data_IF_810725512525
#
_entry.id   IF_810725512525
#
_cell.length_a   1.000
_cell.length_b   1.000
_cell.length_c   1.000
_cell.angle_alpha   90.00
_cell.angle_beta   90.00
_cell.angle_gamma   90.00
#
_symmetry.space_group_name_H-M   'P 1'
#
loop_
_entity.id
_entity.type
_entity.pdbx_description
1 polymer ?
#
# COMPACT_ATOMS: atom_id res chain seq x y z
N UNK A 1 -8.10 16.73 -6.14
CA UNK A 1 -7.76 15.49 -4.83
C UNK A 1 -8.42 14.71 -5.96
N UNK A 2 -7.88 13.32 -5.44
CA UNK A 2 -8.65 11.90 -6.60
C UNK A 2 -9.02 10.65 -5.25
N UNK A 3 -10.24 10.85 -5.22
CA UNK A 3 -10.77 9.67 -4.53
C UNK A 3 -11.26 8.55 -5.11
N UNK A 4 -11.02 7.19 -4.29
CA UNK A 4 -11.46 5.49 -5.08
C UNK A 4 -12.51 5.67 -4.22
N UNK A 5 -13.75 4.74 -4.88
CA UNK A 5 -15.18 4.33 -4.08
C UNK A 5 -15.18 3.26 -4.57
N UNK A 6 -16.34 2.51 -4.45
CA UNK A 6 -17.10 1.30 -4.85
C UNK A 6 -18.27 1.45 -6.48
N UNK A 7 -17.97 2.73 -6.81
CA UNK A 7 -18.69 3.09 -7.40
C UNK A 7 -17.73 3.58 -8.93
N UNK A 8 -16.04 3.61 -8.25
CA UNK A 8 -15.58 4.22 -9.57
C UNK A 8 -14.58 5.30 -8.57
N UNK A 9 -14.02 6.14 -9.58
CA UNK A 9 -13.48 7.35 -9.24
C UNK A 9 -13.62 8.85 -9.38
N UNK A 10 -13.79 9.79 -8.71
CA UNK A 10 -13.99 10.88 -8.19
C UNK A 10 -12.91 11.79 -8.02
N UNK A 11 -13.02 12.81 -8.50
CA UNK A 11 -11.62 14.37 -8.72
C UNK A 11 -12.56 15.80 -8.10
N UNK A 12 -11.57 16.17 -7.41
CA UNK A 12 -12.21 17.77 -6.82
C UNK A 12 -10.60 18.49 -7.18
N UNK A 13 -11.22 19.51 -7.51
CA UNK A 13 -10.60 20.59 -7.78
C UNK A 13 -10.08 21.93 -6.67
N UNK A 14 -11.50 21.75 -6.18
CA UNK A 14 -11.40 22.55 -4.73
C UNK A 14 -11.29 22.08 -3.82
N UNK A 15 -10.45 21.46 -3.67
CA UNK A 15 -9.51 20.73 -2.45
C UNK A 15 -10.96 19.87 -1.56
N UNK A 16 -11.62 19.62 -2.11
CA UNK A 16 -12.84 18.33 -1.58
C UNK A 16 -13.84 19.04 -1.41
N UNK A 17 -14.18 20.29 -1.85
CA UNK A 17 -15.29 20.90 -1.47
C UNK A 17 -16.11 20.27 -2.23
N UNK A 18 -16.13 20.20 -3.44
CA UNK A 18 -17.15 19.54 -4.60
C UNK A 18 -16.42 18.13 -5.67
N UNK A 19 -17.31 17.50 -5.57
CA UNK A 19 -16.72 16.24 -6.62
C UNK A 19 -16.90 16.03 -7.60
N UNK A 20 -16.52 15.53 -8.60
CA UNK A 20 -17.34 15.27 -9.95
C UNK A 20 -16.46 13.54 -10.57
N UNK A 21 -17.43 13.06 -11.09
CA UNK A 21 -17.12 11.84 -12.18
C UNK A 21 -15.53 11.94 -12.86
N UNK A 22 -14.59 10.97 -12.57
CA UNK A 22 -13.56 10.76 -13.05
C UNK A 22 -13.21 9.32 -13.18
N UNK A 23 -14.20 8.33 -13.77
CA UNK A 23 -14.17 6.99 -13.69
C UNK A 23 -14.19 6.65 -15.65
N UNK A 24 -13.99 7.42 -16.49
CA UNK A 24 -14.15 7.02 -17.56
C UNK A 24 -12.86 6.21 -17.85
N UNK A 25 -12.92 5.02 -18.59
CA UNK A 25 -11.92 3.72 -18.91
C UNK A 25 -12.55 2.79 -18.15
N UNK A 26 -12.90 2.86 -16.47
CA UNK A 26 -12.45 1.82 -15.82
C UNK A 26 -13.86 0.75 -16.00
N UNK A 27 -13.30 -0.52 -16.07
CA UNK A 27 -14.15 -1.39 -16.41
C UNK A 27 -14.30 -2.03 -14.95
N UNK A 28 -13.45 -2.41 -13.92
CA UNK A 28 -13.75 -2.67 -12.61
C UNK A 28 -14.12 -1.44 -11.62
N UNK A 29 -14.90 -1.21 -11.58
CA UNK A 29 -15.54 0.00 -10.36
C UNK A 29 -14.84 0.21 -9.28
N UNK A 30 -14.94 -1.25 -8.34
CA UNK A 30 -14.15 -0.60 -7.33
C UNK A 30 -13.36 -0.30 -7.06
N UNK A 31 -13.10 0.59 -7.10
CA UNK A 31 -11.72 1.95 -6.36
C UNK A 31 -11.38 1.27 -5.00
N UNK A 32 -9.81 0.44 -4.86
CA UNK A 32 -9.36 -0.12 -3.63
C UNK A 32 -8.21 1.29 -3.37
N UNK A 33 -7.64 1.46 -4.28
CA UNK A 33 -6.35 2.39 -4.13
C UNK A 33 -6.07 3.81 -5.64
N UNK A 34 -5.31 4.13 -4.40
CA UNK A 34 -5.62 5.55 -5.70
C UNK A 34 -4.29 5.96 -5.33
N UNK A 35 -3.15 6.67 -6.17
CA UNK A 35 -2.19 7.03 -6.06
C UNK A 35 -1.68 7.82 -7.17
N UNK A 36 -1.08 8.92 -6.87
CA UNK A 36 -0.80 9.75 -7.59
C UNK A 36 0.81 10.28 -7.35
N UNK A 37 1.75 9.99 -8.87
CA UNK A 37 3.38 10.16 -8.56
C UNK A 37 3.51 11.63 -8.94
N UNK A 38 4.18 12.02 -7.81
CA UNK A 38 4.63 13.49 -8.20
C UNK A 38 5.76 13.48 -9.22
N UNK A 39 5.55 14.66 -10.32
CA UNK A 39 6.46 14.77 -11.63
C UNK A 39 7.42 14.55 -10.72
N UNK A 40 8.72 14.18 -10.74
CA UNK A 40 9.85 14.39 -10.57
C UNK A 40 9.82 16.37 -10.73
N UNK A 41 10.53 16.78 -10.03
CA UNK A 41 10.84 18.31 -9.75
C UNK A 41 11.75 18.52 -11.27
N UNK A 42 11.56 19.38 -12.52
CA UNK A 42 12.17 19.39 -13.26
C UNK A 42 14.06 19.71 -13.16
N UNK A 43 14.59 18.99 -12.92
CA UNK A 43 16.28 19.32 -12.24
C UNK A 43 16.67 19.71 -14.05
N UNK A 44 16.68 20.81 -14.62
CA UNK A 44 17.37 21.26 -16.09
C UNK A 44 16.55 20.87 -17.24
N UNK A 45 16.41 21.88 -18.41
CA UNK A 45 15.95 21.76 -19.20
C UNK A 45 16.66 20.52 -20.42
N UNK A 46 17.43 19.77 -19.89
CA UNK A 46 17.93 18.83 -20.71
C UNK A 46 17.38 17.56 -20.36
N UNK A 47 17.11 17.35 -19.33
CA UNK A 47 16.24 15.58 -19.06
C UNK A 47 15.07 15.80 -19.36
N UNK A 48 14.29 16.69 -20.24
CA UNK A 48 12.82 16.16 -21.03
C UNK A 48 13.19 14.64 -20.97
N UNK A 49 11.93 14.23 -20.41
CA UNK A 49 11.45 12.86 -20.87
C UNK A 49 11.04 12.52 -22.01
N UNK A 50 11.36 11.43 -22.67
CA UNK A 50 10.92 11.44 -23.99
C UNK A 50 9.73 10.65 -23.90
N UNK A 51 9.30 10.34 -22.99
CA UNK A 51 7.55 9.69 -23.05
C UNK A 51 6.88 10.31 -21.78
N UNK A 52 5.86 10.66 -22.02
CA UNK A 52 4.79 10.97 -20.71
C UNK A 52 4.55 9.60 -19.98
N UNK A 53 4.86 9.80 -18.54
CA UNK A 53 4.79 8.84 -17.43
C UNK A 53 3.40 8.80 -16.94
N UNK A 54 2.75 7.87 -16.55
CA UNK A 54 1.78 8.06 -16.09
C UNK A 54 2.10 9.08 -14.81
N UNK A 55 0.71 10.22 -14.19
CA UNK A 55 0.54 10.98 -13.02
C UNK A 55 -0.63 10.32 -12.20
N UNK A 56 -1.23 9.60 -12.37
CA UNK A 56 -1.94 9.11 -11.40
C UNK A 56 -2.46 7.14 -12.19
N UNK A 57 -2.45 6.76 -10.87
CA UNK A 57 -2.89 5.24 -10.55
C UNK A 57 -4.14 4.59 -10.50
N UNK A 58 -4.55 3.84 -10.55
CA UNK A 58 -5.92 3.12 -10.03
C UNK A 58 -6.03 1.76 -9.61
N UNK A 59 -5.82 1.14 -8.45
CA UNK A 59 -6.08 0.12 -7.68
C UNK A 59 -7.44 -0.62 -7.97
N UNK A 60 -8.45 -2.08 -8.35
CA UNK A 60 -9.45 -2.46 -8.06
C UNK A 60 -9.23 -3.69 -7.56
N UNK A 61 -10.61 -4.28 -7.39
CA UNK A 61 -11.33 -5.29 -6.85
C UNK A 61 -12.31 -5.81 -7.56
N UNK A 62 -13.11 -6.78 -8.77
CA UNK A 62 -11.46 -7.42 -8.84
C UNK A 62 -10.24 -6.75 -8.95
N UNK A 63 -8.95 -7.43 -8.85
CA UNK A 63 -7.58 -7.08 -8.80
C UNK A 63 -7.28 -6.47 -10.70
N UNK A 64 -7.08 -5.23 -10.54
CA UNK A 64 -6.48 -4.79 -12.08
C UNK A 64 -5.85 -3.50 -11.62
N UNK A 65 -4.99 -3.19 -12.64
CA UNK A 65 -4.19 -1.91 -12.40
C UNK A 65 -4.83 -0.70 -13.67
N UNK A 66 -4.90 0.72 -13.10
CA UNK A 66 -5.16 1.68 -13.99
C UNK A 66 -4.25 2.59 -14.34
N UNK A 67 -4.39 3.35 -15.16
CA UNK A 67 -3.10 4.62 -15.59
C UNK A 67 -3.90 5.46 -16.13
N UNK A 68 -3.56 6.99 -15.66
CA UNK A 68 -3.36 7.67 -16.40
C UNK A 68 -2.70 8.91 -16.71
N UNK A 69 -2.34 9.95 -17.19
CA UNK A 69 -1.55 10.89 -17.55
C UNK A 69 -2.26 12.03 -17.27
N UNK A 70 -3.14 12.38 -17.72
CA UNK A 70 -4.72 13.13 -17.01
C UNK A 70 -5.80 12.27 -17.08
N UNK A 71 -6.29 12.37 -15.66
CA UNK A 71 -6.93 12.15 -15.37
C UNK A 71 -8.29 12.37 -16.07
N UNK A 72 -8.85 13.76 -16.87
CA UNK A 72 -9.31 13.90 -17.59
C UNK A 72 -9.62 13.48 -19.02
N UNK A 73 -8.62 13.13 -18.94
CA UNK A 73 -8.93 12.42 -20.28
C UNK A 73 -9.30 10.89 -19.89
N UNK A 74 -10.09 10.25 -18.89
CA UNK A 74 -9.74 8.71 -18.90
C UNK A 74 -8.68 7.77 -17.92
N UNK A 75 -9.27 6.30 -18.25
CA UNK A 75 -7.86 5.84 -17.35
C UNK A 75 -8.20 4.23 -18.53
N UNK A 76 -7.00 4.28 -18.84
CA UNK A 76 -6.30 2.85 -19.47
C UNK A 76 -5.81 1.53 -18.78
N UNK A 77 -6.56 0.36 -18.58
CA UNK A 77 -5.95 -0.50 -17.97
C UNK A 77 -4.84 -1.21 -18.16
N UNK A 78 -4.36 -1.60 -17.62
CA UNK A 78 -2.98 -3.05 -17.66
C UNK A 78 -3.75 -3.85 -17.73
N UNK A 79 -3.57 -4.53 -19.42
CA UNK A 79 -4.06 -5.78 -19.11
C UNK A 79 -3.64 -7.04 -18.74
N UNK A 80 -2.07 -6.90 -18.70
CA UNK A 80 -1.73 -7.95 -18.17
C UNK A 80 -1.70 -8.48 -16.64
N UNK A 81 -2.29 -7.69 -16.08
CA UNK A 81 -2.76 -7.60 -14.47
C UNK A 81 -3.58 -8.68 -14.58
N UNK A 82 -4.63 -8.19 -15.44
CA UNK A 82 -6.24 -8.84 -15.55
C UNK A 82 -5.69 -10.22 -15.89
N UNK A 83 -4.95 -10.09 -17.26
CA UNK A 83 -4.67 -11.74 -17.57
C UNK A 83 -3.83 -12.46 -16.58
N UNK A 84 -3.10 -12.13 -15.36
CA UNK A 84 -2.73 -12.40 -14.52
C UNK A 84 -3.37 -13.31 -13.36
N UNK A 85 -4.40 -12.05 -13.25
CA UNK A 85 -5.68 -12.86 -12.45
C UNK A 85 -6.18 -13.94 -12.82
N UNK A 86 -6.79 -13.72 -13.80
CA UNK A 86 -7.84 -14.84 -14.19
C UNK A 86 -6.84 -15.94 -14.64
N UNK A 87 -5.52 -16.32 -15.19
CA UNK A 87 -4.94 -17.06 -15.59
C UNK A 87 -4.68 -17.97 -13.76
N UNK A 88 -4.38 -17.48 -12.96
CA UNK A 88 -3.87 -17.18 -11.53
C UNK A 88 -5.00 -17.99 -10.89
N UNK A 89 -5.74 -17.58 -11.26
CA UNK A 89 -7.17 -17.94 -10.20
C UNK A 89 -7.31 -17.52 -9.25
N UNK A 90 -6.79 -15.90 -8.96
CA UNK A 90 -7.37 -15.24 -7.52
C UNK A 90 -8.23 -15.04 -7.63
N UNK A 91 -8.70 -14.82 -5.96
CA UNK A 91 -9.56 -15.03 -5.40
C UNK A 91 -9.47 -14.05 -4.43
N UNK A 92 -10.53 -13.84 -3.53
CA UNK A 92 -10.90 -13.08 -2.17
C UNK A 92 -11.94 -14.25 -1.06
N UNK A 93 -11.07 -14.63 0.06
CA UNK A 93 -11.99 -15.83 0.66
C UNK A 93 -13.73 -14.99 1.16
N UNK A 94 -13.52 -13.76 1.44
CA UNK A 94 -14.16 -12.74 1.65
C UNK A 94 -15.34 -12.44 0.35
N UNK A 95 -14.93 -12.34 -0.46
CA UNK A 95 -15.80 -11.29 -1.81
C UNK A 95 -16.00 -12.37 -2.74
N UNK A 96 -16.74 -12.23 -3.65
CA UNK A 96 -16.70 -13.23 -4.85
C UNK A 96 -15.35 -12.35 -5.98
N UNK A 97 -15.89 -11.47 -5.86
CA UNK A 97 -14.08 -10.72 -6.30
C UNK A 97 -13.02 -11.38 -6.61
N UNK A 98 -12.19 -11.43 -7.77
CA UNK A 98 -10.97 -12.01 -8.16
C UNK A 98 -9.72 -11.03 -7.84
N UNK A 99 -8.89 -11.41 -6.61
CA UNK A 99 -8.07 -10.35 -5.86
C UNK A 99 -8.49 -8.94 -5.69
N UNK A 100 -7.51 -8.03 -4.88
CA UNK A 100 -7.35 -6.63 -4.82
C UNK A 100 -6.26 -5.78 -4.57
N UNK A 101 -6.11 -4.79 -5.69
CA UNK A 101 -4.58 -4.37 -5.37
C UNK A 101 -5.03 -3.42 -4.20
N UNK A 102 -3.86 -3.62 -3.34
CA UNK A 102 -4.44 -3.04 -1.90
C UNK A 102 -3.11 -1.82 -1.73
N UNK A 103 -1.96 -1.56 -2.39
CA UNK A 103 -0.96 -0.70 -2.67
C UNK A 103 -0.46 -0.05 -3.44
N UNK A 104 0.06 0.66 -3.70
CA UNK A 104 0.88 0.88 -5.21
C UNK A 104 2.18 2.00 -4.19
N UNK A 105 3.44 1.24 -4.59
CA UNK A 105 4.59 1.90 -4.07
C UNK A 105 5.40 1.82 -5.32
N UNK A 106 5.99 3.92 -5.41
CA UNK A 106 7.07 4.09 -6.38
C UNK A 106 8.23 4.55 -5.94
N UNK A 107 9.63 4.09 -6.55
CA UNK A 107 10.53 4.91 -6.55
C UNK A 107 11.15 4.89 -8.02
N UNK A 108 11.40 6.58 -7.95
CA UNK A 108 11.74 7.14 -9.91
C UNK A 108 10.68 5.79 -10.70
N UNK A 109 11.18 5.44 -11.65
CA UNK A 109 10.50 4.72 -12.72
C UNK A 109 10.11 2.93 -12.00
N UNK A 110 10.44 2.95 -11.15
CA UNK A 110 10.60 1.57 -10.37
C UNK A 110 9.09 1.43 -9.38
N UNK A 111 8.00 0.63 -9.60
CA UNK A 111 6.67 0.44 -9.35
C UNK A 111 6.93 -0.83 -9.08
N UNK A 112 5.83 -1.17 -7.73
CA UNK A 112 5.66 -2.58 -7.27
C UNK A 112 4.04 -2.48 -6.57
N UNK A 113 3.39 -3.01 -7.25
CA UNK A 113 2.01 -3.47 -6.34
C UNK A 113 1.62 -4.15 -5.23
N UNK A 114 1.23 -4.09 -4.07
CA UNK A 114 0.41 -5.05 -3.23
C UNK A 114 -0.82 -5.72 -4.07
N UNK A 115 -0.80 -7.29 -4.52
CA UNK A 115 -2.01 -7.38 -4.67
C UNK A 115 -2.63 -8.75 -3.63
N UNK A 116 -3.78 -8.59 -2.70
CA UNK A 116 -4.50 -9.53 -2.12
C UNK A 116 -4.76 -10.81 -2.50
N UNK A 117 -4.25 -11.85 -2.16
CA UNK A 117 -3.86 -13.41 -2.68
C UNK A 117 -3.64 -13.30 -4.34
N UNK A 118 -2.72 -12.23 -4.93
CA UNK A 118 -1.73 -12.29 -5.90
C UNK A 118 -0.37 -11.70 -5.94
N UNK A 119 0.03 -12.05 -4.43
CA UNK A 119 1.50 -11.40 -4.60
C UNK A 119 2.11 -10.30 -4.60
N UNK A 120 3.06 -10.10 -5.32
CA UNK A 120 3.73 -8.86 -5.99
C UNK A 120 3.79 -8.90 -7.35
N UNK A 121 3.32 -7.42 -7.85
CA UNK A 121 4.05 -7.02 -8.79
C UNK A 121 4.88 -5.67 -8.96
N UNK A 122 5.96 -5.76 -10.07
CA UNK A 122 6.66 -4.86 -10.21
C UNK A 122 6.64 -4.30 -11.93
N UNK A 123 6.88 -3.27 -11.46
CA UNK A 123 6.73 -2.04 -13.04
C UNK A 123 8.24 -1.54 -13.01
N UNK A 124 9.35 -1.29 -14.71
CA UNK A 124 10.41 -0.72 -14.48
C UNK A 124 10.02 0.41 -15.28
N UNK A 125 8.79 0.57 -15.84
CA UNK A 125 8.92 1.56 -16.66
C UNK A 125 8.09 3.09 -16.41
N UNK A 126 7.89 3.20 -15.31
CA UNK A 126 6.97 3.62 -14.23
C UNK A 126 5.58 3.50 -14.41
N UNK A 127 4.86 2.32 -13.89
CA UNK A 127 3.50 1.90 -14.28
C UNK A 127 2.93 1.35 -15.45
N UNK A 128 3.82 1.63 -16.09
CA UNK A 128 3.40 0.98 -17.87
C UNK A 128 2.51 -0.15 -17.88
N UNK A 129 4.01 -1.01 -17.22
CA UNK A 129 3.52 -2.61 -17.38
C UNK A 129 4.11 -3.10 -16.14
N UNK A 130 3.25 -3.99 -15.88
CA UNK A 130 3.29 -4.96 -14.46
C UNK A 130 4.17 -6.32 -15.01
N UNK A 131 4.56 -6.71 -14.17
CA UNK A 131 4.90 -8.33 -13.93
C UNK A 131 4.96 -8.90 -12.65
N UNK A 132 4.85 -10.18 -12.26
CA UNK A 132 5.49 -10.95 -11.34
C UNK A 132 6.50 -10.67 -10.35
N UNK A 133 7.09 -10.17 -9.71
CA UNK A 133 8.34 -10.40 -8.91
C UNK A 133 9.03 -11.55 -8.91
N UNK A 134 10.40 -12.01 -9.05
CA UNK A 134 10.53 -12.92 -9.26
C UNK A 134 10.36 -13.89 -7.71
N UNK A 135 10.50 -13.42 -6.73
CA UNK A 135 10.15 -14.29 -5.53
C UNK A 135 8.55 -13.90 -5.28
N UNK A 136 7.80 -13.92 -6.15
CA UNK A 136 6.03 -14.54 -6.14
C UNK A 136 5.76 -15.53 -7.41
N UNK A 137 5.30 -16.16 -7.09
CA UNK A 137 4.36 -17.08 -8.10
C UNK A 137 2.99 -16.64 -8.51
N UNK A 138 2.31 -15.50 -7.29
CA UNK A 138 1.23 -15.23 -7.59
C UNK A 138 0.03 -15.99 -7.43
N UNK A 139 0.37 -17.39 -7.03
CA UNK A 139 -0.81 -18.50 -6.88
C UNK A 139 -1.29 -17.88 -5.43
N UNK A 140 -2.61 -18.22 -5.31
CA UNK A 140 -3.17 -17.86 -3.78
C UNK A 140 -2.78 -19.31 -2.80
N UNK A 141 -1.67 -19.66 -2.36
CA UNK A 141 -1.78 -20.69 -1.69
C UNK A 141 -0.15 -20.07 -0.91
N UNK A 142 0.22 -20.67 0.46
CA UNK A 142 1.08 -20.66 0.99
C UNK A 142 2.22 -21.56 0.23
N UNK A 143 3.17 -20.44 -0.53
CA UNK A 143 4.54 -21.30 -0.54
C UNK A 143 5.19 -22.09 0.20
N UNK A 144 5.81 -22.96 -0.44
CA UNK A 144 6.99 -24.03 0.59
C UNK A 144 8.31 -23.40 -0.11
N UNK A 145 8.25 -22.62 -1.09
CA UNK A 145 10.09 -21.91 -0.77
C UNK A 145 10.17 -20.88 0.53
N UNK A 146 11.09 -21.18 1.52
CA UNK A 146 10.60 -19.68 2.29
C UNK A 146 11.28 -18.32 1.57
N UNK A 147 11.89 -18.24 0.36
CA UNK A 147 12.69 -17.11 0.28
C UNK A 147 11.50 -16.46 -1.05
N UNK A 148 10.14 -17.24 -1.25
CA UNK A 148 9.40 -16.67 -1.65
C UNK A 148 7.78 -15.62 -1.23
N UNK A 149 7.70 -14.77 -1.40
CA UNK A 149 6.89 -13.76 -0.55
C UNK A 149 4.79 -14.70 -0.41
N UNK A 150 5.01 -14.42 0.70
CA UNK A 150 3.36 -14.45 1.05
C UNK A 150 2.11 -14.11 0.08
N UNK A 151 0.96 -14.79 -0.68
CA UNK A 151 0.39 -14.51 -2.14
C UNK A 151 -0.27 -12.88 -1.29
N UNK A 152 -0.75 -13.40 -0.01
CA UNK A 152 -1.93 -11.93 0.66
C UNK A 152 -1.11 -11.00 0.78
N UNK A 153 -0.42 -10.25 0.05
CA UNK A 153 0.03 -8.54 0.20
C UNK A 153 -1.10 -7.73 0.26
N UNK A 154 -0.84 -7.22 1.58
CA UNK A 154 -2.33 -6.06 2.09
C UNK A 154 -1.24 -4.97 1.90
N UNK A 155 -0.17 -4.20 1.86
CA UNK A 155 0.53 -3.25 1.09
C UNK A 155 2.20 -3.17 0.91
N UNK A 156 2.58 -2.40 0.25
CA UNK A 156 4.47 -2.12 0.03
C UNK A 156 4.06 -0.85 0.21
N UNK A 157 5.83 -0.74 0.89
CA UNK A 157 6.96 -0.07 0.77
C UNK A 157 7.91 0.09 0.32
N UNK A 158 8.43 0.90 -1.12
CA UNK A 158 10.01 1.18 -1.49
C UNK A 158 10.61 2.12 -0.51
N UNK A 159 11.58 1.78 0.33
CA UNK A 159 12.35 2.47 1.08
C UNK A 159 12.99 3.51 -0.11
N UNK A 160 13.09 4.97 0.50
CA UNK A 160 13.64 6.00 -0.25
C UNK A 160 15.51 6.10 -0.27
N UNK A 161 15.92 5.32 0.09
CA UNK A 161 17.57 4.85 -0.24
C UNK A 161 17.60 4.04 -1.36
N UNK A 162 16.57 3.11 -1.82
CA UNK A 162 17.19 2.07 -2.86
C UNK A 162 15.45 1.58 -3.44
N UNK A 163 15.51 1.65 -4.68
CA UNK A 163 14.21 0.72 -5.51
C UNK A 163 14.51 -0.48 -4.89
N UNK A 164 15.08 -1.43 -4.88
CA UNK A 164 15.40 -2.56 -4.42
C UNK A 164 15.41 -2.88 -3.16
N UNK A 165 15.40 -2.10 -1.85
CA UNK A 165 14.55 -2.74 -0.44
C UNK A 165 12.75 -2.24 -0.83
N UNK A 166 12.33 -3.17 -0.81
CA UNK A 166 10.94 -3.49 -0.43
C UNK A 166 10.78 -4.28 0.89
N UNK A 167 9.41 -3.81 1.19
CA UNK A 167 8.96 -4.21 2.72
C UNK A 167 7.48 -4.50 2.53
N UNK A 168 7.01 -5.61 2.40
CA UNK A 168 5.57 -5.81 2.42
C UNK A 168 4.91 -6.55 3.67
N UNK A 169 4.04 -6.10 3.83
CA UNK A 169 3.00 -6.45 5.01
C UNK A 169 2.14 -7.73 4.43
N UNK A 170 1.88 -9.28 5.08
CA UNK A 170 0.74 -10.01 4.71
C UNK A 170 0.34 -10.72 5.25
N UNK A 171 -0.70 -11.25 4.66
CA UNK A 171 -1.52 -12.61 5.52
C UNK A 171 -0.45 -13.53 6.16
N UNK A 172 0.88 -13.66 6.01
CA UNK A 172 1.96 -14.51 6.35
C UNK A 172 2.74 -13.83 7.28
N UNK A 173 2.80 -12.91 7.47
CA UNK A 173 3.62 -11.78 7.91
C UNK A 173 4.48 -10.84 7.66
N UNK A 174 5.49 -10.15 8.28
CA UNK A 174 6.51 -9.20 7.27
C UNK A 174 7.16 -9.60 6.82
N UNK A 175 7.63 -9.39 5.20
CA UNK A 175 8.87 -9.73 4.27
C UNK A 175 9.53 -8.73 4.14
N UNK A 176 10.84 -8.73 4.06
CA UNK A 176 11.64 -7.84 3.39
C UNK A 176 12.71 -8.33 2.26
N UNK A 177 12.42 -7.54 1.47
CA UNK A 177 13.81 -8.12 0.17
C UNK A 177 14.48 -6.77 -0.62
N UNK A 178 15.96 -7.22 0.15
CA UNK A 178 16.90 -6.22 -0.60
C UNK A 178 17.08 -6.59 -2.39
N UNK A 179 16.53 -6.88 -2.91
CA UNK A 179 16.99 -7.32 -4.75
C UNK A 179 15.63 -7.14 -5.23
N UNK A 180 15.05 -6.12 -4.85
CA UNK A 180 13.49 -5.87 -5.97
C UNK A 180 12.67 -7.14 -5.92
N UNK A 181 12.60 -7.77 -5.38
CA UNK A 181 11.29 -8.86 -4.65
C UNK A 181 11.74 -9.69 -5.70
N UNK A 182 13.63 -10.30 -5.50
CA UNK A 182 13.63 -11.86 -6.22
C UNK A 182 14.10 -12.74 -4.94
N UNK A 183 14.21 -11.86 -4.19
CA UNK A 183 13.94 -12.90 -2.95
C UNK A 183 13.37 -12.45 -1.51
N UNK A 184 13.19 -13.22 -0.71
CA UNK A 184 11.89 -12.73 0.35
C UNK A 184 13.07 -13.50 1.45
N UNK A 185 12.93 -12.60 2.76
CA UNK A 185 12.99 -12.90 4.24
C UNK A 185 11.89 -12.12 4.99
N UNK A 186 11.58 -13.58 5.64
CA UNK A 186 9.74 -12.57 6.92
C UNK A 186 10.73 -12.02 7.65
N UNK A 187 10.57 -11.07 8.65
CA UNK A 187 10.82 -10.39 9.67
C UNK A 187 10.13 -11.04 10.90
N UNK A 188 8.75 -11.33 10.92
CA UNK A 188 7.68 -11.78 11.83
C UNK A 188 6.56 -12.89 11.25
N UNK A 189 6.20 -13.59 11.50
CA UNK A 189 5.04 -14.71 11.03
C UNK A 189 3.63 -14.20 11.92
N UNK A 190 3.12 -12.96 12.13
CA UNK A 190 2.39 -12.09 12.50
C UNK A 190 1.39 -11.99 11.40
N UNK A 191 0.29 -11.98 11.52
CA UNK A 191 -0.98 -11.19 10.14
C UNK A 191 -0.23 -9.88 10.79
N UNK A 192 -0.13 -8.83 9.82
CA UNK A 192 -0.24 -7.66 9.63
C UNK A 192 -0.08 -7.08 8.37
N UNK A 193 -1.37 -5.64 7.88
CA UNK A 193 -1.62 -4.66 7.06
C UNK A 193 -0.48 -3.58 6.62
N UNK A 194 -0.13 -3.03 7.89
CA UNK A 194 0.77 -1.80 7.72
C UNK A 194 1.83 -1.84 8.34
N UNK A 195 2.85 -1.36 7.83
CA UNK A 195 4.48 -0.91 8.13
C UNK A 195 4.24 0.37 8.19
N UNK A 196 5.16 1.37 8.81
CA UNK A 196 5.94 2.38 8.29
C UNK A 196 7.71 2.58 8.51
N UNK A 197 8.19 2.81 7.68
CA UNK A 197 9.08 2.53 7.91
C UNK A 197 10.04 3.98 7.68
N UNK A 198 11.17 4.23 8.41
CA UNK A 198 11.62 5.57 8.64
C UNK A 198 12.26 6.02 7.00
N UNK A 199 12.23 6.99 5.82
CA UNK A 199 12.61 7.49 5.45
C UNK A 199 14.39 7.56 4.97
N UNK A 200 14.94 7.70 6.54
CA UNK A 200 16.19 8.08 6.96
C UNK A 200 17.21 7.05 7.60
N UNK A 201 16.46 6.09 8.04
CA UNK A 201 16.89 5.09 8.71
C UNK A 201 16.19 3.84 8.35
N UNK A 202 16.71 2.92 7.65
CA UNK A 202 15.60 1.75 7.00
C UNK A 202 15.58 0.89 7.79
N UNK A 203 16.38 0.80 9.18
CA UNK A 203 16.37 0.04 10.58
C UNK A 203 15.24 0.30 11.41
N UNK A 204 14.67 1.74 11.36
CA UNK A 204 13.68 2.29 12.36
C UNK A 204 12.42 1.65 11.43
N UNK A 205 11.65 1.16 12.01
CA UNK A 205 10.16 0.28 11.55
C UNK A 205 8.59 0.35 12.80
N UNK A 206 7.87 0.77 11.96
CA UNK A 206 6.33 0.66 13.43
C UNK A 206 5.45 0.11 12.36
N UNK A 207 5.17 -1.04 12.87
CA UNK A 207 4.44 -2.74 12.56
C UNK A 207 3.17 -2.37 13.52
N UNK A 208 2.32 -2.73 12.52
CA UNK A 208 0.95 -3.04 13.03
C UNK A 208 0.18 -4.42 13.15
N UNK A 209 1.25 -5.38 14.03
CA UNK A 209 0.83 -6.69 14.06
C UNK A 209 -0.51 -7.06 14.83
N UNK A 210 -1.22 -8.05 14.03
CA UNK A 210 -2.27 -8.77 14.83
C UNK A 210 -2.59 -10.68 14.77
N UNK A 211 -3.25 -11.09 15.78
CA UNK A 211 -3.41 -12.16 15.63
C UNK A 211 -3.71 -12.90 14.03
N UNK A 212 -4.85 -12.27 13.65
CA UNK A 212 -5.07 -11.79 12.36
C UNK A 212 -6.50 -11.07 12.23
N UNK A 213 -7.12 -11.24 11.46
CA UNK A 213 -8.33 -9.68 10.79
C UNK A 213 -9.02 -9.01 12.08
N UNK A 214 -8.96 -8.01 12.46
CA UNK A 214 -9.53 -7.37 13.47
C UNK A 214 -9.17 -7.91 15.03
N UNK A 215 -7.97 -8.70 15.29
CA UNK A 215 -8.46 -9.50 16.22
C UNK A 215 -6.65 -9.07 16.92
N UNK A 216 -6.83 -9.20 18.27
CA UNK A 216 -5.64 -9.02 18.99
C UNK A 216 -4.51 -7.87 18.23
N UNK A 217 -5.19 -6.72 18.27
CA UNK A 217 -3.82 -5.70 16.92
C UNK A 217 -3.19 -4.77 18.13
N UNK A 218 -1.67 -4.67 17.70
CA UNK A 218 -1.20 -3.74 18.24
C UNK A 218 -0.09 -2.81 17.82
N UNK A 219 0.55 -2.20 17.99
CA UNK A 219 1.56 -1.49 17.40
C UNK A 219 3.17 -1.90 18.36
N UNK A 220 4.36 -2.27 17.39
CA UNK A 220 5.71 -2.60 17.33
C UNK A 220 6.61 -1.73 17.26
N UNK A 221 7.59 -1.29 17.75
CA UNK A 221 8.86 -0.95 16.75
C UNK A 221 9.75 -2.02 16.70
N UNK A 222 10.51 -1.64 15.72
CA UNK A 222 12.27 -2.13 15.38
C UNK A 222 13.43 -0.86 14.94
N UNK A 223 14.22 -1.35 15.66
CA UNK A 223 15.05 -0.30 15.57
C UNK A 223 16.98 -1.06 14.93
N UNK A 224 16.35 -1.99 14.53
CA UNK A 224 17.61 -3.04 13.85
C UNK A 224 16.92 -4.07 12.82
N UNK A 225 16.29 -3.26 12.19
CA UNK A 225 16.08 -3.98 10.91
C UNK A 225 15.20 -5.21 10.58
N UNK A 226 14.02 -5.32 11.53
CA UNK A 226 13.00 -6.21 12.13
C UNK A 226 13.42 -7.54 12.64
N UNK A 227 14.68 -7.09 13.17
CA UNK A 227 15.38 -8.49 14.19
C UNK A 227 14.83 -9.01 15.36
N UNK A 228 14.71 -7.62 16.28
CA UNK A 228 13.84 -7.64 17.38
C UNK A 228 12.79 -6.61 16.86
N UNK A 229 11.75 -6.88 18.32
CA UNK A 229 10.05 -5.83 17.89
C UNK A 229 10.02 -5.65 19.44
N UNK A 230 9.97 -4.38 19.79
CA UNK A 230 9.32 -3.87 21.50
C UNK A 230 8.01 -3.23 21.18
N UNK A 231 6.92 -3.70 22.09
CA UNK A 231 5.81 -2.72 22.00
C UNK A 231 6.27 -1.14 22.19
N UNK A 232 5.27 -0.63 21.01
CA UNK A 232 5.11 1.17 20.88
C UNK A 232 4.08 1.40 21.25
N UNK A 233 3.41 1.07 22.49
CA UNK A 233 2.33 1.16 22.82
C UNK A 233 2.09 2.03 24.30
N UNK A 234 2.48 2.33 24.93
CA UNK A 234 2.27 2.73 26.73
C UNK A 234 1.16 3.27 26.57
N UNK A 235 0.16 4.09 26.23
CA UNK A 235 -1.18 4.45 26.58
C UNK A 235 -2.31 4.03 26.01
N UNK A 236 -2.09 3.34 25.32
CA UNK A 236 -3.61 2.68 24.43
C UNK A 236 -3.65 1.13 24.84
N UNK A 237 -4.39 1.10 25.42
CA UNK A 237 -4.90 -0.27 25.81
C UNK A 237 -4.58 -1.77 25.20
N UNK A 238 -3.33 -1.89 24.48
CA UNK A 238 -3.42 -3.00 23.86
C UNK A 238 -2.87 -4.50 24.58
N UNK A 239 -2.49 -5.58 23.71
CA UNK A 239 -3.75 -5.44 22.28
C UNK A 239 -5.16 -5.34 22.83
N UNK A 240 -5.37 -4.92 21.17
CA UNK A 240 -7.09 -4.56 21.18
C UNK A 240 -7.46 -5.92 20.52
N UNK A 241 -8.63 -6.44 21.48
CA UNK A 241 -9.42 -7.62 20.95
C UNK A 241 -10.34 -7.79 19.83
N UNK A 242 -10.55 -6.07 19.32
CA UNK A 242 -11.22 -6.05 18.46
C UNK A 242 -11.39 -5.49 16.99
N UNK A 243 -9.65 -4.88 17.08
CA UNK A 243 -9.54 -3.96 16.19
C UNK A 243 -7.77 -4.25 16.01
N UNK A 244 -7.15 -3.69 14.79
CA UNK A 244 -5.83 -3.65 14.32
C UNK A 244 -5.72 -2.52 13.52
N UNK A 245 -4.10 -1.98 13.04
CA UNK A 245 -3.88 -1.07 12.62
C UNK A 245 -4.25 -1.56 10.73
N UNK A 246 -4.66 -1.37 10.05
CA UNK A 246 -5.05 -0.83 8.85
C UNK A 246 -3.75 -0.21 7.84
N UNK A 247 -3.76 1.30 8.26
CA UNK A 247 -2.74 1.97 7.75
C UNK A 247 -1.90 2.65 8.58
N UNK A 248 -0.79 3.17 8.39
CA UNK A 248 -0.14 4.07 8.54
C UNK A 248 0.41 5.74 7.63
N UNK A 249 0.01 6.75 8.44
CA UNK A 249 0.75 8.05 7.50
C UNK A 249 1.34 8.56 8.19
N UNK A 250 2.46 9.06 7.70
CA UNK A 250 3.24 9.85 8.05
C UNK A 250 2.87 11.86 7.61
N UNK A 251 2.65 12.60 8.72
CA UNK A 251 1.77 13.78 8.41
C UNK A 251 2.91 14.72 9.36
N UNK A 252 4.29 15.53 9.18
CA UNK A 252 5.16 15.76 9.08
C UNK A 252 5.81 15.32 10.16
N UNK A 253 6.06 15.56 11.34
CA UNK A 253 6.59 14.96 12.68
C UNK A 253 5.73 13.75 13.82
N UNK A 254 4.56 13.48 12.73
CA UNK A 254 3.95 13.22 13.48
C UNK A 254 3.69 11.21 12.62
N UNK A 255 3.22 10.19 13.35
CA UNK A 255 2.47 9.21 12.77
C UNK A 255 0.94 8.92 13.06
N UNK A 256 0.04 9.09 11.91
CA UNK A 256 -1.29 8.79 12.58
C UNK A 256 -1.51 7.30 11.73
N UNK A 257 -2.31 6.23 13.07
CA UNK A 257 -2.97 4.92 12.28
C UNK A 257 -4.20 4.70 11.98
N UNK A 258 -4.39 4.51 11.08
CA UNK A 258 -6.24 3.96 10.89
C UNK A 258 -6.72 3.04 11.47
N UNK A 259 -6.75 2.53 12.00
CA UNK A 259 -7.76 1.39 13.06
C UNK A 259 -8.90 0.54 11.97
N UNK A 260 -8.45 -1.08 12.48
CA UNK A 260 -9.95 -1.16 11.46
C UNK A 260 -11.90 -1.18 11.49
N UNK A 261 -11.55 -0.27 13.13
CA UNK A 261 -12.99 0.31 13.39
C UNK A 261 -13.09 1.47 12.84
N UNK A 262 -12.47 2.08 12.11
CA UNK A 262 -12.02 3.38 11.40
C UNK A 262 -11.71 4.50 12.07
N UNK A 263 -11.58 4.48 13.83
CA UNK A 263 -10.55 5.24 14.58
C UNK A 263 -9.16 5.69 14.07
N UNK A 264 -8.84 6.89 14.35
CA UNK A 264 -7.96 7.53 14.18
C UNK A 264 -7.01 7.50 15.18
N UNK A 265 -5.48 6.84 15.57
CA UNK A 265 -5.05 7.57 16.49
C UNK A 265 -3.53 7.85 15.92
N UNK A 266 -3.10 8.78 16.63
CA UNK A 266 -1.93 9.83 16.37
C UNK A 266 -0.74 9.54 17.70
N UNK A 267 0.82 10.02 17.09
CA UNK A 267 1.93 10.17 18.03
C UNK A 267 3.17 10.89 17.09
N UNK A 268 3.92 11.75 17.79
CA UNK A 268 5.23 12.34 17.87
C UNK A 268 6.34 11.02 17.27
N UNK A 269 6.62 11.14 15.94
CA UNK A 269 7.81 10.11 15.81
C UNK A 269 8.58 9.63 16.48
N UNK A 270 8.62 10.92 17.29
CA UNK A 270 9.95 10.45 18.19
C UNK A 270 10.02 9.98 19.48
N UNK A 271 8.53 9.44 20.07
CA UNK A 271 8.11 9.28 20.92
C UNK A 271 7.31 7.63 21.11
N UNK A 272 6.52 7.70 19.96
CA UNK A 272 5.64 7.09 19.76
C UNK A 272 4.48 6.42 20.78
N UNK A 273 4.24 7.78 21.72
CA UNK A 273 3.20 7.80 22.73
C UNK A 273 1.35 8.24 22.29
N UNK A 274 0.96 7.08 21.30
CA UNK A 274 -0.17 7.27 20.81
C UNK A 274 -1.09 7.83 21.79
N UNK A 275 -2.44 8.82 21.27
CA UNK A 275 -3.49 9.29 21.18
C UNK A 275 -4.87 9.24 20.26
N UNK A 276 -5.98 9.43 20.80
CA UNK A 276 -7.03 9.25 20.13
C UNK A 276 -7.16 10.65 19.46
N UNK A 277 -7.21 10.63 18.06
CA UNK A 277 -7.54 11.87 17.74
C UNK A 277 -8.56 11.82 16.71
N UNK A 278 -9.80 13.04 16.82
CA UNK A 278 -11.11 13.87 15.94
C UNK A 278 -12.06 12.22 16.39
N UNK A 279 -12.00 12.58 17.66
CA UNK A 279 -12.83 11.04 18.50
C UNK A 279 -14.16 10.93 18.23
N UNK A 280 -14.76 11.90 17.32
CA UNK A 280 -16.12 12.37 17.09
C UNK A 280 -16.29 11.58 15.24
N UNK A 281 -14.82 11.32 14.81
CA UNK A 281 -14.91 10.84 13.28
C UNK A 281 -14.92 9.68 13.64
N UNK A 282 -15.83 8.53 12.67
CA UNK A 282 -15.51 7.18 12.36
C UNK A 282 -15.90 7.08 10.80
N UNK A 283 -15.54 5.49 10.68
CA UNK A 283 -15.64 4.82 9.72
C UNK A 283 -14.09 5.55 8.84
N UNK A 284 -13.34 6.28 8.72
CA UNK A 284 -12.40 6.27 8.22
C UNK A 284 -11.51 5.18 7.34
N UNK A 285 -11.83 5.67 6.06
CA UNK A 285 -11.06 4.41 4.90
C UNK A 285 -9.66 4.69 4.93
N UNK A 286 -9.50 6.49 4.46
CA UNK A 286 -8.17 6.84 3.92
C UNK A 286 -8.02 7.95 4.73
N UNK A 287 -6.71 8.30 4.26
CA UNK A 287 -6.27 10.04 4.81
C UNK A 287 -5.62 10.50 3.52
N UNK A 288 -5.67 11.63 3.27
CA UNK A 288 -4.96 12.24 2.57
C UNK A 288 -4.09 13.80 3.08
N UNK A 289 -2.79 14.20 2.31
CA UNK A 289 -2.37 14.91 3.05
C UNK A 289 -2.27 16.26 1.50
N UNK A 290 -2.69 17.29 1.97
CA UNK A 290 -2.93 18.42 0.51
C UNK A 290 -1.67 19.36 0.82
N UNK A 291 -1.34 19.49 0.28
CA UNK A 291 -0.14 20.47 0.78
C UNK A 291 -0.53 22.02 -0.18
N UNK A 292 -0.31 23.08 0.78
CA UNK A 292 -1.06 24.54 0.91
C UNK A 292 0.21 25.36 0.22
#
# INVERSE_FOLDING_TARGET
>A
VLAGTRDGAYRSMDFGASWWPAGEGLIERHVRWVAVRASAERRTPADAPSEATPGAFIGTEPAAIYVAEDVQQGWRRCDEVAQLRDRLGWYLPYSPEAGCVRGLAFHGNRGYAAVEQGGLLRSDDGGEHWQLVAGSDGVPRTPTDPTMIHPDVHSVVVHASSPDRVIAPTGGGLYVSDDGGAHWRRLTDRYCRAVWVDPDDADHMVLGPAAGVARDGRIEQSRDGGKTWQPAMDECDAPWPHRMVERFYEIGDELMAVLSDGELITAPLSTLRWHVVLPAVQDVNAIATLGI
#
